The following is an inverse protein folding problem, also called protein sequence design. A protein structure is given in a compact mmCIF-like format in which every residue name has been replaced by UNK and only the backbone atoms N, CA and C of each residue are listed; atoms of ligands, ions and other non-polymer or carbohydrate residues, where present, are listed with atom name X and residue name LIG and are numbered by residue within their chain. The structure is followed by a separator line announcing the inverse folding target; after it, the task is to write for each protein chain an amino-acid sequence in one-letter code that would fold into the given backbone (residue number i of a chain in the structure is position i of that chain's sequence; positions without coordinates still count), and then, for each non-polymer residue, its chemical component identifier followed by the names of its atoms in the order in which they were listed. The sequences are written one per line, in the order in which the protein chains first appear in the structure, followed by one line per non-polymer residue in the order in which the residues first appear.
data_IF_263693556764
#
_entry.id   IF_263693556764
#
_cell.length_a   1.000
_cell.length_b   1.000
_cell.length_c   1.000
_cell.angle_alpha   90.00
_cell.angle_beta   90.00
_cell.angle_gamma   90.00
#
_symmetry.space_group_name_H-M   'P 1'
#
loop_
_entity.id
_entity.type
_entity.pdbx_description
1 polymer ?
#
# COMPACT_ATOMS: atom_id res chain seq x y z
N UNK A 1 -22.83 -3.69 -6.57
CA UNK A 1 -22.35 -5.10 -6.12
C UNK A 1 -21.54 -5.59 -7.13
N UNK A 2 -19.94 -6.24 -6.94
CA UNK A 2 -19.39 -6.81 -7.96
C UNK A 2 -18.51 -8.11 -7.16
N UNK A 3 -19.17 -9.29 -7.41
CA UNK A 3 -18.91 -10.35 -6.71
C UNK A 3 -18.62 -11.92 -7.51
N UNK A 4 -17.97 -12.88 -7.05
CA UNK A 4 -17.45 -14.20 -7.86
C UNK A 4 -17.23 -14.35 -8.94
N UNK A 5 -16.20 -12.99 -9.18
CA UNK A 5 -15.69 -12.76 -10.40
C UNK A 5 -14.23 -14.11 -10.16
N UNK A 6 -13.66 -14.24 -11.16
CA UNK A 6 -12.47 -14.57 -11.48
C UNK A 6 -11.75 -14.12 -12.84
N UNK A 7 -10.97 -13.13 -12.04
CA UNK A 7 -10.11 -12.55 -13.32
C UNK A 7 -8.52 -13.05 -13.25
N UNK A 8 -8.11 -13.29 -14.33
CA UNK A 8 -6.80 -14.10 -14.65
C UNK A 8 -6.06 -13.21 -16.11
N UNK A 9 -5.14 -12.23 -15.55
CA UNK A 9 -4.46 -11.48 -16.61
C UNK A 9 -3.19 -12.17 -17.45
N UNK A 10 -3.29 -13.80 -17.06
CA UNK A 10 -2.51 -14.65 -17.62
C UNK A 10 -1.33 -14.02 -18.69
N UNK A 11 -0.47 -14.00 -18.50
CA UNK A 11 1.08 -13.42 -19.38
C UNK A 11 0.39 -14.48 -20.64
N UNK A 12 0.87 -14.56 -22.05
CA UNK A 12 0.82 -14.73 -23.05
C UNK A 12 2.33 -14.68 -23.22
N UNK A 13 3.29 -15.89 -23.34
CA UNK A 13 4.15 -15.94 -23.80
C UNK A 13 4.79 -15.83 -24.99
N UNK A 14 4.06 -15.59 -25.97
CA UNK A 14 3.48 -15.57 -27.67
C UNK A 14 3.79 -13.96 -27.68
N UNK A 15 3.11 -13.48 -26.82
CA UNK A 15 2.98 -11.50 -27.13
C UNK A 15 3.45 -10.99 -25.90
N UNK A 16 4.81 -11.69 -25.29
CA UNK A 16 5.69 -10.49 -24.26
C UNK A 16 4.92 -10.15 -22.85
N UNK A 17 4.74 -11.56 -22.14
CA UNK A 17 4.98 -11.56 -20.50
C UNK A 17 6.09 -10.52 -20.28
N UNK A 18 6.38 -9.85 -19.62
CA UNK A 18 7.21 -9.25 -18.65
C UNK A 18 8.22 -9.79 -18.24
N UNK A 19 8.95 -10.46 -19.12
CA UNK A 19 10.52 -10.46 -18.96
C UNK A 19 11.41 -10.58 -20.40
N UNK A 20 12.79 -10.26 -19.75
CA UNK A 20 13.55 -9.97 -20.35
C UNK A 20 13.69 -11.03 -21.26
N UNK A 21 14.78 -11.00 -22.71
CA UNK A 21 15.44 -11.73 -23.44
C UNK A 21 17.05 -11.83 -22.84
N UNK A 22 16.50 -12.77 -21.64
CA UNK A 22 18.34 -13.54 -21.05
C UNK A 22 17.61 -14.10 -20.07
N UNK A 23 16.85 -14.40 -19.06
CA UNK A 23 16.47 -15.62 -17.71
C UNK A 23 17.18 -14.56 -16.28
N UNK A 24 17.27 -13.32 -16.08
CA UNK A 24 17.61 -12.68 -15.20
C UNK A 24 16.51 -12.07 -14.38
N UNK A 25 15.21 -12.93 -14.66
CA UNK A 25 14.12 -12.74 -14.40
C UNK A 25 14.39 -13.67 -13.10
N UNK A 26 15.47 -14.63 -12.82
CA UNK A 26 15.06 -15.74 -11.55
C UNK A 26 16.58 -14.84 -10.68
N UNK A 27 17.07 -14.63 -11.21
CA UNK A 27 17.78 -13.61 -9.94
C UNK A 27 17.12 -12.73 -8.79
N UNK A 28 17.43 -13.41 -7.66
CA UNK A 28 16.62 -12.34 -6.49
C UNK A 28 16.80 -11.03 -6.31
N UNK A 29 17.75 -10.33 -6.77
CA UNK A 29 17.86 -8.82 -6.88
C UNK A 29 17.61 -8.53 -8.04
N UNK A 30 17.24 -9.39 -9.10
CA UNK A 30 16.47 -8.73 -10.51
C UNK A 30 15.49 -7.65 -10.22
N UNK A 31 15.66 -6.57 -10.54
CA UNK A 31 14.73 -5.20 -10.74
C UNK A 31 14.43 -4.80 -12.06
N UNK A 32 13.57 -5.18 -12.93
CA UNK A 32 13.14 -5.02 -14.04
C UNK A 32 13.02 -3.46 -14.30
N UNK A 33 13.83 -2.65 -15.41
CA UNK A 33 13.40 -1.33 -15.18
C UNK A 33 12.24 -0.70 -16.05
N UNK A 34 10.93 -0.91 -15.11
CA UNK A 34 10.07 -0.91 -15.79
C UNK A 34 9.68 0.32 -16.28
N UNK A 35 9.67 1.27 -15.72
CA UNK A 35 10.11 2.88 -16.23
C UNK A 35 10.19 3.57 -17.34
N UNK A 36 11.52 2.44 -17.72
CA UNK A 36 12.17 2.80 -19.09
C UNK A 36 11.63 1.64 -20.44
N UNK A 37 10.98 0.00 -19.31
CA UNK A 37 10.46 -0.58 -20.67
C UNK A 37 8.73 -0.35 -20.36
N UNK A 38 8.34 0.21 -21.43
CA UNK A 38 6.91 0.56 -21.48
C UNK A 38 6.15 -0.72 -21.30
N UNK A 39 5.63 -0.67 -19.80
CA UNK A 39 4.75 -1.61 -19.69
C UNK A 39 3.20 -1.43 -19.58
N UNK A 40 2.36 -2.14 -20.31
CA UNK A 40 0.96 -1.70 -19.67
C UNK A 40 0.51 -2.38 -18.57
N UNK A 41 0.05 -1.60 -18.09
CA UNK A 41 -0.48 -1.34 -16.52
C UNK A 41 -1.86 -2.31 -16.32
N UNK A 42 -2.01 -3.39 -15.43
CA UNK A 42 -3.01 -3.97 -15.68
C UNK A 42 -3.56 -3.91 -13.84
N UNK A 43 -4.54 -3.64 -13.95
CA UNK A 43 -5.20 -3.13 -12.65
C UNK A 43 -6.58 -4.30 -12.85
N UNK A 44 -6.49 -5.20 -11.71
CA UNK A 44 -7.78 -5.77 -11.73
C UNK A 44 -9.17 -5.28 -11.58
N UNK A 45 -9.73 -4.52 -10.88
CA UNK A 45 -10.84 -3.90 -10.45
C UNK A 45 -10.42 -2.30 -10.37
N UNK A 46 -11.26 -1.34 -11.00
CA UNK A 46 -11.21 0.16 -10.86
C UNK A 46 -12.69 -0.03 -10.14
N UNK A 47 -12.59 1.08 -8.88
CA UNK A 47 -14.14 1.50 -8.12
C UNK A 47 -13.42 3.08 -8.35
N UNK A 48 -14.21 3.91 -9.25
CA UNK A 48 -13.65 5.16 -9.51
C UNK A 48 -14.93 6.39 -9.61
N UNK A 49 -15.32 7.58 -8.99
CA UNK A 49 -16.24 8.11 -9.26
C UNK A 49 -17.87 7.27 -8.87
N UNK A 50 -18.18 6.86 -7.67
CA UNK A 50 -19.29 6.32 -7.00
C UNK A 50 -19.56 7.27 -6.21
N UNK A 51 -20.94 7.37 -6.17
CA UNK A 51 -22.02 7.71 -5.33
C UNK A 51 -22.80 6.48 -4.61
N UNK A 52 -23.12 6.78 -3.39
CA UNK A 52 -23.45 5.59 -2.25
C UNK A 52 -22.74 4.50 -2.28
N UNK A 53 -23.24 3.44 -1.99
CA UNK A 53 -22.98 1.81 -1.73
C UNK A 53 -22.18 0.96 -2.80
N UNK A 54 -21.11 0.57 -2.68
CA UNK A 54 -20.46 -0.39 -3.62
C UNK A 54 -20.07 -1.53 -2.72
N UNK A 55 -20.35 -2.71 -2.75
CA UNK A 55 -19.69 -4.21 -2.35
C UNK A 55 -18.69 -4.75 -3.45
N UNK A 56 -17.32 -4.72 -3.21
CA UNK A 56 -16.72 -5.96 -3.74
C UNK A 56 -16.31 -7.04 -3.08
N UNK A 57 -17.26 -7.92 -3.15
CA UNK A 57 -16.07 -9.34 -2.87
C UNK A 57 -16.22 -10.68 -3.47
N UNK A 58 -15.51 -11.73 -2.66
CA UNK A 58 -15.58 -13.12 -3.22
C UNK A 58 -15.38 -13.38 -4.21
N UNK A 59 -14.13 -12.35 -5.23
CA UNK A 59 -13.81 -12.19 -6.48
C UNK A 59 -11.95 -12.69 -5.71
N UNK A 60 -11.86 -13.11 -7.23
CA UNK A 60 -10.24 -13.65 -7.31
C UNK A 60 -9.59 -13.08 -8.44
N UNK A 61 -8.63 -12.37 -8.43
CA UNK A 61 -7.81 -11.31 -8.99
C UNK A 61 -6.47 -12.06 -9.15
N UNK A 62 -5.78 -12.37 -10.51
CA UNK A 62 -4.56 -13.19 -10.64
C UNK A 62 -3.66 -12.37 -11.52
N UNK A 63 -2.42 -12.17 -11.30
CA UNK A 63 -1.42 -11.67 -12.33
C UNK A 63 -1.66 -10.19 -12.61
N UNK A 64 -2.30 -9.75 -11.71
CA UNK A 64 -2.14 -8.13 -11.85
C UNK A 64 -0.34 -7.51 -11.88
N UNK A 65 -0.23 -6.53 -12.50
CA UNK A 65 1.28 -6.14 -12.05
C UNK A 65 1.05 -4.22 -11.62
N UNK A 66 -0.26 -4.17 -11.65
CA UNK A 66 0.33 -2.62 -10.96
C UNK A 66 -1.12 -2.36 -9.62
N UNK A 67 -2.16 -2.79 -9.78
CA UNK A 67 -3.57 -2.86 -9.15
C UNK A 67 -4.32 -3.89 -8.81
N UNK A 68 -4.77 -4.71 -7.54
CA UNK A 68 -5.62 -6.23 -7.30
C UNK A 68 -7.00 -5.51 -7.81
N UNK A 69 -6.74 -4.02 -6.65
CA UNK A 69 -8.38 -3.50 -6.65
C UNK A 69 -7.78 -1.98 -5.94
N UNK A 70 -8.20 -0.86 -7.57
CA UNK A 70 -7.96 0.25 -6.73
C UNK A 70 -9.42 0.90 -6.69
N UNK A 71 -9.29 1.84 -5.34
CA UNK A 71 -10.64 3.03 -5.23
C UNK A 71 -10.29 4.42 -5.43
N UNK A 72 -10.55 5.16 -6.09
CA UNK A 72 -10.31 6.42 -6.15
C UNK A 72 -11.19 7.80 -6.78
N UNK A 73 -11.32 8.83 -6.46
CA UNK A 73 -12.28 10.08 -7.24
C UNK A 73 -13.27 9.57 -6.91
N UNK A 74 -13.74 8.81 -5.50
CA UNK A 74 -15.15 8.83 -5.06
C UNK A 74 -15.59 10.14 -4.26
N UNK A 75 -16.96 10.17 -4.26
CA UNK A 75 -17.71 11.10 -3.35
C UNK A 75 -17.30 10.94 -1.66
N UNK A 76 -17.76 11.69 -0.94
CA UNK A 76 -17.71 11.95 0.44
C UNK A 76 -18.67 10.54 0.38
N UNK A 77 -20.11 10.81 -0.22
CA UNK A 77 -21.55 9.86 0.55
C UNK A 77 -20.88 8.76 0.08
N UNK A 78 -19.93 8.60 -0.79
CA UNK A 78 -19.54 6.88 -0.95
C UNK A 78 -19.35 5.80 0.27
N UNK A 79 -19.76 4.46 0.00
CA UNK A 79 -19.36 3.68 1.31
C UNK A 79 -19.08 2.50 0.25
N UNK A 80 -17.64 2.23 0.61
CA UNK A 80 -17.36 0.92 -0.43
C UNK A 80 -16.94 -0.02 0.48
N UNK A 81 -16.96 -0.94 0.60
CA UNK A 81 -16.59 -2.59 1.02
C UNK A 81 -15.77 -3.09 -0.19
N UNK A 82 -14.21 -3.76 0.07
CA UNK A 82 -13.65 -4.27 0.07
C UNK A 82 -13.37 -5.72 0.39
N UNK A 83 -14.38 -6.75 0.61
CA UNK A 83 -14.35 -7.68 1.65
C UNK A 83 -14.06 -9.16 1.04
N UNK A 84 -13.58 -10.30 1.79
CA UNK A 84 -13.21 -11.68 1.69
C UNK A 84 -12.64 -11.84 -0.17
N UNK A 85 -11.82 -10.89 -0.32
CA UNK A 85 -11.05 -11.18 -2.14
C UNK A 85 -10.34 -11.62 -2.09
N UNK A 86 -9.75 -12.66 -3.23
CA UNK A 86 -8.45 -13.27 -2.85
C UNK A 86 -7.58 -12.38 -3.92
N UNK A 87 -6.06 -12.35 -3.77
CA UNK A 87 -5.73 -11.12 -5.30
C UNK A 87 -4.30 -11.69 -4.92
N UNK A 88 -3.73 -12.59 -5.85
CA UNK A 88 -1.89 -13.01 -6.17
C UNK A 88 -1.59 -12.07 -7.64
N UNK A 89 -0.10 -12.06 -7.11
CA UNK A 89 0.49 -11.40 -8.14
C UNK A 89 1.99 -12.22 -8.04
N UNK A 90 1.92 -13.08 -9.25
CA UNK A 90 2.93 -13.73 -9.71
C UNK A 90 4.37 -13.27 -10.62
N UNK A 91 3.60 -11.69 -10.91
CA UNK A 91 4.43 -10.86 -12.16
C UNK A 91 5.43 -10.07 -11.49
N UNK A 92 5.78 -9.18 -12.13
CA UNK A 92 6.94 -8.17 -12.01
C UNK A 92 5.69 -6.44 -12.19
N UNK A 93 5.48 -5.87 -10.45
CA UNK A 93 5.42 -4.75 -11.10
C UNK A 93 5.47 -3.91 -11.60
N UNK A 94 4.63 -3.07 -12.27
CA UNK A 94 5.12 -1.42 -13.40
C UNK A 94 5.44 -0.56 -12.81
N UNK A 95 5.69 -0.35 -11.28
CA UNK A 95 6.48 0.80 -10.81
C UNK A 95 5.49 1.61 -11.20
N UNK A 96 4.37 1.90 -11.12
CA UNK A 96 3.35 3.07 -12.32
C UNK A 96 3.24 4.70 -11.59
N UNK A 97 3.83 5.27 -12.30
CA UNK A 97 3.85 6.69 -12.30
C UNK A 97 5.40 7.20 -11.78
N UNK A 98 6.26 6.28 -11.41
CA UNK A 98 7.73 6.33 -11.19
C UNK A 98 7.46 6.19 -9.42
N UNK A 99 6.84 5.38 -8.72
CA UNK A 99 6.46 4.85 -7.73
C UNK A 99 7.64 3.92 -7.03
N UNK A 100 8.28 4.28 -6.29
CA UNK A 100 9.22 3.14 -6.13
C UNK A 100 8.67 1.86 -5.35
N UNK A 101 7.38 1.58 -5.27
CA UNK A 101 6.56 0.43 -5.27
C UNK A 101 6.31 0.29 -6.51
N UNK A 102 6.13 -1.06 -6.72
CA UNK A 102 6.12 -2.00 -8.18
C UNK A 102 4.67 -1.91 -7.96
N UNK A 103 3.52 -2.10 -7.10
CA UNK A 103 2.40 -2.41 -7.71
C UNK A 103 1.88 -2.64 -6.01
N UNK A 104 0.47 -2.46 -5.74
CA UNK A 104 -0.56 -3.51 -4.52
C UNK A 104 -1.26 -4.01 -5.04
N UNK A 105 -1.59 -4.60 -3.82
CA UNK A 105 -2.85 -5.73 -3.16
C UNK A 105 -4.07 -4.92 -3.94
N UNK A 106 -4.23 -4.44 -2.76
CA UNK A 106 -4.77 -2.83 -2.66
C UNK A 106 -4.88 -1.64 -2.85
N UNK A 107 -5.14 -0.56 -3.25
CA UNK A 107 -4.65 0.64 -3.55
C UNK A 107 -6.21 1.30 -3.07
N UNK A 108 -6.62 2.29 -2.31
CA UNK A 108 -6.81 3.61 -1.69
C UNK A 108 -6.57 4.79 -1.76
N UNK A 109 -6.99 5.78 -2.78
CA UNK A 109 -6.77 7.32 -3.07
C UNK A 109 -7.46 8.05 -3.25
N UNK A 110 -8.12 8.96 -2.25
CA UNK A 110 -8.86 9.69 -2.00
C UNK A 110 -9.22 10.69 -2.97
N UNK A 111 -8.27 11.64 -3.46
CA UNK A 111 -8.35 12.57 -4.69
C UNK A 111 -7.16 12.22 -5.39
N UNK A 112 -7.37 11.69 -6.86
CA UNK A 112 -6.01 11.59 -8.09
C UNK A 112 -6.70 12.58 -9.50
N UNK A 113 -7.26 12.39 -9.91
CA UNK A 113 -7.68 12.61 -11.28
C UNK A 113 -8.93 13.95 -11.21
N UNK A 114 -9.34 13.61 -9.68
CA UNK A 114 -10.61 15.09 -9.57
C UNK A 114 -10.56 15.45 -8.50
N UNK A 115 -10.56 16.32 -7.70
CA UNK A 115 -10.51 17.45 -6.12
C UNK A 115 -11.73 16.83 -5.76
N UNK A 116 -11.63 15.46 -5.16
CA UNK A 116 -12.77 15.09 -4.44
C UNK A 116 -11.88 14.62 -3.14
N UNK A 117 -12.53 14.88 -1.83
CA UNK A 117 -12.56 13.91 -0.52
C UNK A 117 -13.09 13.03 -0.65
N UNK A 118 -12.98 11.72 -0.89
CA UNK A 118 -13.38 10.71 -0.55
C UNK A 118 -14.32 9.81 0.42
N UNK A 119 -14.98 8.98 0.04
CA UNK A 119 -16.55 8.41 1.22
C UNK A 119 -15.28 7.85 2.39
N UNK A 120 -16.32 6.65 2.91
CA UNK A 120 -15.73 5.65 3.67
C UNK A 120 -15.07 4.20 3.06
N UNK A 121 -14.45 3.70 3.07
CA UNK A 121 -13.77 2.52 2.60
C UNK A 121 -13.71 1.65 4.08
N UNK A 122 -14.18 0.30 3.90
CA UNK A 122 -13.73 -0.94 4.31
C UNK A 122 -13.00 -1.79 3.71
N UNK A 123 -11.99 -1.95 4.41
CA UNK A 123 -11.11 -3.15 3.67
C UNK A 123 -11.06 -4.29 4.22
N UNK A 124 -11.74 -5.57 4.43
CA UNK A 124 -12.04 -6.45 5.30
C UNK A 124 -11.76 -8.46 4.84
N UNK A 125 -10.97 -9.36 5.41
CA UNK A 125 -11.32 -10.29 5.24
C UNK A 125 -10.34 -10.82 3.68
N UNK A 126 -9.99 -9.63 3.31
CA UNK A 126 -8.98 -10.14 2.30
C UNK A 126 -7.81 -11.15 2.49
N UNK A 127 -7.43 -11.75 0.99
CA UNK A 127 -6.24 -12.17 0.78
C UNK A 127 -5.29 -11.91 -0.04
N UNK A 128 -4.39 -11.44 0.01
CA UNK A 128 -3.08 -10.59 -0.50
C UNK A 128 -2.44 -11.48 -0.62
N UNK A 129 -1.73 -12.02 -2.21
CA UNK A 129 -0.34 -12.46 -2.11
C UNK A 129 0.54 -12.08 -3.22
N UNK A 130 1.94 -11.64 -3.26
CA UNK A 130 2.91 -11.11 -3.68
C UNK A 130 3.77 -11.81 -4.22
N UNK A 131 4.41 -12.26 -5.29
CA UNK A 131 5.76 -13.32 -5.31
C UNK A 131 6.63 -12.78 -5.46
N UNK A 132 6.38 -11.36 -6.13
CA UNK A 132 7.51 -10.35 -6.96
C UNK A 132 7.97 -9.48 -5.82
N UNK A 133 9.22 -8.53 -6.54
CA UNK A 133 9.40 -7.36 -5.47
C UNK A 133 9.26 -6.66 -5.32
N UNK A 134 9.24 -5.77 -4.06
CA UNK A 134 8.37 -4.63 -4.17
C UNK A 134 6.79 -3.98 -4.38
N UNK A 135 6.33 -5.09 -3.97
CA UNK A 135 4.91 -4.63 -3.97
C UNK A 135 4.20 -4.49 -2.77
N UNK A 136 3.48 -3.63 -2.69
CA UNK A 136 2.61 -3.34 -1.51
C UNK A 136 1.44 -4.41 -1.31
N UNK A 137 1.13 -4.40 -0.11
CA UNK A 137 -0.51 -5.54 0.51
C UNK A 137 -1.24 -4.75 0.36
N UNK A 138 -1.60 -3.07 0.90
CA UNK A 138 -2.48 -2.56 0.96
C UNK A 138 -2.19 -1.17 1.13
N UNK A 139 -2.61 -0.33 0.27
CA UNK A 139 -2.14 1.27 0.42
C UNK A 139 -3.50 1.93 0.65
N UNK A 140 -3.49 3.07 1.47
CA UNK A 140 -4.67 4.25 1.40
C UNK A 140 -3.74 5.31 1.65
N UNK A 141 -4.22 5.89 0.73
CA UNK A 141 -3.32 6.89 0.08
C UNK A 141 -4.83 8.29 0.20
N UNK A 142 -4.45 9.64 0.90
CA UNK A 142 -4.87 11.14 0.79
C UNK A 142 -4.43 11.65 -0.71
N UNK A 143 -5.18 13.15 -0.73
CA UNK A 143 -4.86 13.76 -1.79
C UNK A 143 -3.53 13.43 -2.44
N UNK A 144 -3.26 12.97 -3.77
CA UNK A 144 -2.05 13.11 -5.03
C UNK A 144 -2.46 14.27 -5.83
N UNK A 145 -3.23 15.65 -5.68
CA UNK A 145 -3.95 16.57 -6.15
C UNK A 145 -3.27 17.58 -5.46
N UNK A 146 -3.47 18.67 -5.75
CA UNK A 146 -3.59 19.65 -4.81
C UNK A 146 -4.32 21.04 -5.18
N UNK A 147 -5.95 20.79 -5.50
CA UNK A 147 -6.78 21.48 -5.79
C UNK A 147 -7.84 21.38 -4.52
N UNK A 148 -8.57 22.76 -4.53
CA UNK A 148 -9.30 23.03 -3.27
C UNK A 148 -10.54 22.05 -4.04
N UNK A 149 -10.89 21.10 -2.89
CA UNK A 149 -11.83 20.42 -3.07
C UNK A 149 -11.06 18.91 -2.98
N UNK A 150 -9.79 18.34 -2.95
CA UNK A 150 -9.05 17.52 -2.98
C UNK A 150 -8.62 17.36 -1.64
N UNK A 151 -9.58 16.36 -0.55
CA UNK A 151 -9.09 16.20 0.93
C UNK A 151 -8.98 15.26 0.95
N UNK A 152 -8.42 14.62 2.09
CA UNK A 152 -8.53 12.70 2.42
C UNK A 152 -9.97 12.12 2.63
N UNK A 153 -9.59 10.93 2.89
CA UNK A 153 -11.02 10.04 3.02
C UNK A 153 -11.61 10.50 4.30
N UNK A 154 -13.12 10.24 4.45
CA UNK A 154 -13.66 10.37 5.77
C UNK A 154 -13.43 9.38 6.62
N UNK A 155 -13.43 8.32 6.60
CA UNK A 155 -12.17 6.99 7.20
C UNK A 155 -12.04 5.72 6.47
N UNK A 156 -11.34 5.13 7.05
CA UNK A 156 -10.74 3.71 6.43
C UNK A 156 -10.44 2.89 7.07
N UNK A 157 -10.78 1.49 7.40
CA UNK A 157 -11.01 0.64 8.34
C UNK A 157 -9.91 0.00 7.68
N UNK A 158 -9.08 -1.15 7.70
CA UNK A 158 -8.22 -1.65 7.22
C UNK A 158 -7.96 -3.02 8.23
N UNK A 159 -9.26 -4.71 8.38
CA UNK A 159 -9.25 -5.40 9.31
C UNK A 159 -9.30 -6.97 8.66
N UNK A 160 -8.86 -7.50 9.58
CA UNK A 160 -8.90 -9.26 9.19
C UNK A 160 -8.15 -9.64 7.77
N UNK A 161 -7.67 -8.81 7.65
CA UNK A 161 -6.26 -9.31 5.80
C UNK A 161 -5.50 -9.61 6.14
N UNK A 162 -5.31 -11.11 5.75
CA UNK A 162 -4.11 -11.94 5.56
C UNK A 162 -2.99 -11.38 4.02
N UNK A 163 -1.98 -10.98 4.31
CA UNK A 163 -0.79 -9.95 3.59
C UNK A 163 0.20 -11.10 3.61
N UNK A 164 0.74 -11.05 2.57
CA UNK A 164 1.86 -12.15 2.19
C UNK A 164 3.01 -11.60 0.95
N UNK A 165 4.10 -11.24 1.48
CA UNK A 165 4.70 -10.61 0.58
C UNK A 165 5.96 -11.32 0.52
N UNK A 166 6.20 -11.94 -0.73
CA UNK A 166 7.83 -12.95 -0.71
C UNK A 166 8.78 -11.88 -0.80
N UNK A 167 8.41 -10.39 -1.50
CA UNK A 167 10.09 -9.70 -1.29
C UNK A 167 9.11 -8.49 -1.58
N UNK A 168 8.44 -7.45 -0.90
CA UNK A 168 7.53 -6.58 -0.58
C UNK A 168 8.30 -5.42 -0.45
N UNK A 169 7.54 -4.63 -0.71
CA UNK A 169 7.74 -3.13 -0.06
C UNK A 169 7.60 -2.80 0.94
N UNK A 170 5.85 -3.25 1.07
CA UNK A 170 5.48 -2.12 2.95
C UNK A 170 4.03 -3.39 2.73
N UNK A 171 3.99 -3.71 4.17
CA UNK A 171 2.86 -4.28 4.48
C UNK A 171 1.30 -3.87 4.05
N UNK A 172 1.15 -2.69 4.95
CA UNK A 172 0.18 -1.52 4.59
C UNK A 172 0.74 -0.08 4.71
N UNK A 173 0.23 0.50 4.26
CA UNK A 173 0.82 2.35 4.32
C UNK A 173 -0.19 2.85 4.43
N UNK A 174 -0.10 3.59 5.03
CA UNK A 174 -0.83 4.92 5.37
C UNK A 174 -0.35 6.27 5.35
N UNK A 175 -0.83 7.09 4.08
CA UNK A 175 0.14 8.02 3.24
C UNK A 175 -0.93 8.64 3.19
N UNK A 176 -0.77 10.13 3.88
CA UNK A 176 -1.39 11.59 4.01
C UNK A 176 -2.56 11.67 4.46
N UNK A 177 -3.19 10.71 4.82
CA UNK A 177 -4.60 10.19 5.28
C UNK A 177 -4.69 10.30 6.79
N UNK A 178 -5.51 10.58 7.09
CA UNK A 178 -6.33 10.64 9.26
C UNK A 178 -7.49 9.71 9.15
N UNK A 179 -7.25 9.47 10.09
CA UNK A 179 -8.24 8.53 10.92
C UNK A 179 -8.55 7.17 10.29
N UNK A 180 -7.17 6.74 10.00
CA UNK A 180 -7.08 5.09 9.34
C UNK A 180 -7.01 4.30 10.93
N UNK A 181 -7.93 3.23 10.92
CA UNK A 181 -7.64 2.29 11.79
C UNK A 181 -7.67 0.68 10.78
N UNK A 182 -6.45 0.33 11.32
CA UNK A 182 -5.58 -1.00 10.31
C UNK A 182 -5.48 -1.47 11.85
N UNK A 183 -6.15 -2.94 12.10
CA UNK A 183 -6.32 -4.31 13.13
C UNK A 183 -6.84 -5.65 12.78
N UNK A 184 -6.20 -6.46 13.33
CA UNK A 184 -6.15 -7.89 13.25
C UNK A 184 -5.76 -8.54 12.16
N UNK A 185 -4.56 -7.65 11.37
CA UNK A 185 -4.55 -7.92 9.98
C UNK A 185 -3.46 -8.80 10.49
N UNK A 186 -3.14 -9.99 9.52
CA UNK A 186 -1.90 -10.95 9.25
C UNK A 186 -0.85 -10.71 8.31
N UNK A 187 0.47 -9.71 8.47
CA UNK A 187 1.41 -9.60 7.61
C UNK A 187 2.34 -10.95 7.92
N UNK A 188 2.97 -11.60 6.30
CA UNK A 188 4.31 -12.18 6.52
C UNK A 188 4.53 -12.39 5.29
N UNK A 189 5.95 -12.94 5.17
CA UNK A 189 7.17 -12.81 3.94
C UNK A 189 8.35 -11.76 4.41
N UNK A 190 8.55 -11.15 3.51
CA UNK A 190 10.21 -10.27 3.82
C UNK A 190 9.68 -8.71 3.14
N UNK A 191 9.75 -7.78 3.65
CA UNK A 191 9.33 -6.14 3.27
C UNK A 191 10.47 -5.05 3.83
N UNK A 192 10.65 -3.81 3.73
CA UNK A 192 10.87 -3.28 4.27
C UNK A 192 10.38 -2.25 5.29
N UNK A 193 9.20 -2.56 5.44
CA UNK A 193 8.51 -1.91 6.78
C UNK A 193 7.22 -2.93 6.55
N UNK A 194 6.52 -3.60 8.01
CA UNK A 194 5.12 -3.96 8.18
C UNK A 194 4.22 -2.40 8.09
N UNK A 195 4.36 -1.81 8.95
CA UNK A 195 3.24 -0.63 8.80
C UNK A 195 4.60 0.59 8.54
N UNK A 196 3.69 1.57 7.45
CA UNK A 196 4.42 2.82 6.72
C UNK A 196 3.26 3.62 7.57
N UNK A 197 3.54 4.97 8.19
CA UNK A 197 2.59 6.67 8.00
C UNK A 197 3.53 7.31 7.63
N UNK A 198 2.70 7.83 7.03
CA UNK A 198 4.36 8.78 6.36
C UNK A 198 3.10 10.28 5.87
N UNK A 199 3.35 11.50 6.14
CA UNK A 199 2.37 12.78 6.00
C UNK A 199 3.53 13.97 5.03
N UNK A 200 3.28 14.54 4.39
CA UNK A 200 4.32 15.83 3.91
C UNK A 200 3.71 17.31 4.45
N UNK A 201 4.56 18.17 3.92
CA UNK A 201 4.02 19.42 3.75
C UNK A 201 2.73 20.00 3.19
N UNK A 202 2.17 20.78 4.08
CA UNK A 202 0.94 21.47 3.24
C UNK A 202 1.54 22.11 1.90
N UNK A 203 0.17 22.01 0.83
CA UNK A 203 0.54 22.30 0.02
C UNK A 203 -0.93 23.06 -0.67
N UNK A 204 -0.70 24.45 -0.98
CA UNK A 204 -1.38 25.18 -1.98
C UNK A 204 -2.73 25.27 -0.53
N UNK A 205 -2.24 25.56 0.89
CA UNK A 205 -3.92 25.09 1.61
C UNK A 205 -4.75 23.67 1.97
N UNK A 206 -3.60 23.02 1.11
CA UNK A 206 -4.10 21.73 1.52
C UNK A 206 -3.43 20.93 2.42
N UNK A 207 -4.23 20.06 3.92
CA UNK A 207 -3.28 19.65 4.52
C UNK A 207 -3.10 17.94 4.20
N UNK A 208 -1.17 17.69 4.24
CA UNK A 208 -1.02 16.56 3.70
C UNK A 208 -0.50 15.78 4.62
N UNK A 209 -0.43 16.03 6.12
CA UNK A 209 -0.11 15.60 7.35
C UNK A 209 -1.09 14.27 7.58
N UNK A 210 -0.22 12.96 7.87
CA UNK A 210 -0.89 11.95 8.76
C UNK A 210 -1.44 11.69 9.98
N UNK A 211 -2.40 11.92 10.63
CA UNK A 211 -3.08 12.21 11.70
C UNK A 211 -3.93 11.29 12.57
N UNK A 212 -3.83 11.10 13.76
CA UNK A 212 -4.84 10.45 14.21
C UNK A 212 -5.43 8.95 13.69
N UNK A 213 -4.34 8.13 13.11
CA UNK A 213 -4.66 7.00 12.53
C UNK A 213 -4.11 5.41 13.59
N UNK A 214 -4.87 4.63 13.97
CA UNK A 214 -4.91 3.48 14.58
C UNK A 214 -3.97 2.48 14.16
N UNK A 215 -2.97 2.11 14.47
CA UNK A 215 -3.04 0.41 14.23
C UNK A 215 -2.21 -0.27 15.64
N UNK A 216 -3.71 -1.85 15.33
CA UNK A 216 -3.90 -2.30 16.70
C UNK A 216 -3.79 -3.91 16.64
N UNK A 217 -3.57 -4.68 17.69
CA UNK A 217 -3.55 -6.04 17.34
C UNK A 217 -3.49 -6.44 16.06
N UNK A 218 -2.33 -6.45 15.48
CA UNK A 218 -1.67 -6.76 13.64
C UNK A 218 -0.84 -7.77 14.04
N UNK A 219 -1.02 -8.55 13.49
CA UNK A 219 0.26 -10.05 13.62
C UNK A 219 1.45 -9.81 12.44
N UNK A 220 2.74 -9.47 12.91
CA UNK A 220 3.67 -9.11 12.00
C UNK A 220 4.67 -10.30 12.47
N UNK A 221 4.68 -11.80 13.42
CA UNK A 221 5.19 -12.61 14.04
C UNK A 221 6.07 -12.90 12.30
N UNK A 222 5.01 -13.14 11.34
CA UNK A 222 5.88 -14.05 10.19
C UNK A 222 6.68 -13.03 9.15
N UNK A 223 6.65 -11.77 9.43
CA UNK A 223 7.50 -10.88 8.59
C UNK A 223 9.04 -10.25 9.03
N UNK A 224 9.45 -10.93 8.27
CA UNK A 224 11.28 -10.50 7.76
C UNK A 224 11.02 -9.04 7.72
N UNK A 225 11.52 -8.22 8.33
CA UNK A 225 12.28 -6.54 7.84
C UNK A 225 13.54 -6.69 7.25
N UNK A 226 13.75 -6.31 5.81
CA UNK A 226 14.67 -6.35 5.27
C UNK A 226 15.73 -5.57 5.85
N UNK A 227 16.84 -6.10 5.35
CA UNK A 227 18.37 -5.04 5.78
C UNK A 227 17.93 -3.89 4.62
N UNK A 228 18.32 -2.71 5.02
CA UNK A 228 18.79 -1.67 3.72
C UNK A 228 19.70 -2.55 3.14
N UNK A 229 19.50 -1.71 1.52
CA UNK A 229 19.68 -2.53 0.34
C UNK A 229 20.41 -1.08 -0.21
N UNK A 230 20.89 -1.65 -1.51
CA UNK A 230 21.04 -0.29 -2.69
C UNK A 230 19.41 0.12 -3.32
N UNK A 231 18.92 -0.44 -3.63
CA UNK A 231 17.31 -0.02 -3.76
C UNK A 231 16.87 0.92 -2.51
N UNK A 232 16.48 0.31 -1.50
CA UNK A 232 16.47 1.63 -0.18
C UNK A 232 17.37 2.68 -0.10
N UNK A 233 18.26 2.56 -0.16
CA UNK A 233 19.05 3.80 -0.06
C UNK A 233 18.81 5.03 -1.09
N UNK A 234 18.81 3.91 -2.30
CA UNK A 234 18.44 5.00 -3.61
C UNK A 234 17.14 5.61 -3.99
N UNK A 235 16.04 5.49 -2.61
CA UNK A 235 14.98 6.03 -2.28
C UNK A 235 14.69 6.51 -0.99
N UNK A 236 15.83 7.07 -0.35
CA UNK A 236 15.84 7.88 0.96
C UNK A 236 15.23 9.34 0.49
N UNK A 237 14.10 9.52 0.86
CA UNK A 237 13.20 10.70 0.28
C UNK A 237 12.39 11.64 1.15
N UNK A 238 11.97 10.49 2.44
CA UNK A 238 11.26 10.95 3.47
C UNK A 238 9.75 10.50 3.28
N UNK A 239 9.59 10.46 2.42
CA UNK A 239 8.63 9.53 1.60
C UNK A 239 8.19 7.85 1.68
N UNK A 240 8.78 7.16 1.28
CA UNK A 240 9.04 6.18 0.61
C UNK A 240 10.42 5.49 1.48
N UNK A 241 11.36 6.00 1.91
CA UNK A 241 12.32 5.45 3.02
C UNK A 241 12.57 6.50 3.62
N UNK A 242 13.09 6.48 5.19
CA UNK A 242 13.97 6.94 5.86
C UNK A 242 15.36 6.47 5.79
N UNK A 243 16.14 7.46 6.21
CA UNK A 243 17.50 7.38 5.90
C UNK A 243 18.36 8.54 6.07
N UNK A 244 19.86 8.70 6.35
CA UNK A 244 20.50 10.17 6.42
C UNK A 244 21.89 9.45 5.84
N UNK A 245 22.74 10.62 5.42
CA UNK A 245 23.91 10.23 4.36
C UNK A 245 23.21 8.89 3.11
N UNK A 246 22.29 8.79 2.33
CA UNK A 246 22.28 8.04 1.51
C UNK A 246 21.88 6.56 2.02
N UNK A 247 21.61 5.93 3.37
CA UNK A 247 21.51 5.05 3.70
C UNK A 247 19.97 5.02 4.70
N UNK A 248 19.00 3.84 4.07
CA UNK A 248 18.13 3.97 4.15
C UNK A 248 18.04 2.98 5.73
N UNK A 249 16.68 3.23 6.69
CA UNK A 249 16.64 2.41 7.64
C UNK A 249 14.98 2.14 7.56
N UNK A 250 15.14 0.69 8.17
CA UNK A 250 14.19 -0.15 7.98
C UNK A 250 13.43 -1.06 9.33
N UNK A 251 12.28 -0.99 9.17
CA UNK A 251 11.83 -1.26 11.02
C UNK A 251 10.06 -1.92 10.40
N UNK A 252 9.36 -2.30 11.61
CA UNK A 252 8.23 -2.89 11.72
C UNK A 252 7.21 -1.78 11.42
N UNK A 253 7.55 -0.81 12.10
CA UNK A 253 6.79 0.61 12.29
C UNK A 253 7.70 1.81 11.69
N UNK A 254 7.32 2.05 10.55
CA UNK A 254 7.57 3.60 10.35
C UNK A 254 6.78 4.87 10.51
N UNK A 255 6.91 6.21 11.36
CA UNK A 255 5.84 6.87 11.38
C UNK A 255 6.89 8.47 10.83
N UNK A 256 6.52 8.82 9.69
CA UNK A 256 7.45 10.07 9.40
C UNK A 256 7.13 11.12 10.26
N UNK A 257 7.93 12.33 9.68
CA UNK A 257 7.77 13.78 10.58
C UNK A 257 6.93 14.69 10.22
N UNK A 258 6.34 13.97 9.51
CA UNK A 258 4.62 14.55 9.06
C UNK A 258 3.23 13.76 9.56
N UNK A 259 3.66 12.98 10.19
CA UNK A 259 2.89 11.94 11.35
C UNK A 259 2.57 12.56 12.22
N UNK A 260 1.31 12.45 13.11
CA UNK A 260 1.25 13.43 14.05
C UNK A 260 -0.01 12.69 15.19
N UNK A 261 -0.23 12.17 16.14
CA UNK A 261 -1.55 12.14 16.84
C UNK A 261 -1.62 10.27 16.70
N UNK A 262 -0.59 9.99 16.33
CA UNK A 262 -1.32 8.40 15.76
C UNK A 262 -0.84 7.34 17.11
N UNK A 263 -1.85 6.41 17.07
CA UNK A 263 -1.85 5.57 18.01
C UNK A 263 -1.43 4.23 17.36
N UNK A 264 0.21 3.61 18.29
CA UNK A 264 0.72 2.31 17.37
C UNK A 264 1.21 1.19 18.49
N UNK A 265 0.23 0.12 18.60
CA UNK A 265 0.72 -0.80 19.58
C UNK A 265 1.31 -2.32 18.33
N UNK A 266 2.50 -2.41 19.32
CA UNK A 266 3.01 -3.22 18.72
C UNK A 266 3.43 -4.47 19.43
N UNK A 267 4.11 -5.77 19.35
CA UNK A 267 4.78 -6.51 20.04
C UNK A 267 5.98 -6.21 20.39
N UNK A 268 6.63 -7.06 21.71
CA UNK A 268 7.88 -6.52 21.68
C UNK A 268 9.12 -6.65 21.36
N UNK A 269 8.59 -7.83 20.26
CA UNK A 269 9.96 -7.82 19.40
C UNK A 269 9.82 -6.96 18.40
N UNK A 270 8.88 -6.30 18.11
CA UNK A 270 9.24 -5.50 17.06
C UNK A 270 10.07 -3.96 16.84
N UNK A 271 10.19 -3.74 15.90
CA UNK A 271 10.79 -1.97 15.75
C UNK A 271 10.10 -1.17 15.32
N UNK A 272 10.47 0.27 15.75
CA UNK A 272 9.63 1.25 15.35
C UNK A 272 10.48 2.36 15.31
N UNK A 273 10.84 2.74 14.26
CA UNK A 273 10.93 4.34 13.39
C UNK A 273 10.01 5.60 13.68
N UNK A 274 10.09 6.11 14.71
CA UNK A 274 8.77 7.28 14.60
C UNK A 274 9.78 8.32 15.14
N UNK A 275 9.62 9.65 14.06
CA UNK A 275 10.00 10.54 13.58
C UNK A 275 9.15 11.57 13.82
N UNK A 276 7.81 11.63 14.14
CA UNK A 276 6.64 12.63 13.89
C UNK A 276 6.26 12.92 15.20
N UNK A 277 5.23 13.78 15.80
CA UNK A 277 5.17 14.22 16.70
C UNK A 277 3.69 13.72 17.82
N UNK A 278 3.59 13.93 18.86
CA UNK A 278 2.73 13.62 19.79
C UNK A 278 1.86 11.93 19.19
N UNK A 279 2.68 11.31 18.56
CA UNK A 279 2.85 9.51 18.28
C UNK A 279 2.85 8.75 19.69
N UNK A 280 1.45 8.21 19.75
CA UNK A 280 1.88 7.29 20.92
C UNK A 280 2.26 5.52 20.48
N UNK A 281 3.16 5.40 20.68
CA UNK A 281 3.59 3.97 21.01
C UNK A 281 3.84 2.92 22.07
N UNK A 282 2.77 2.01 22.22
CA UNK A 282 3.15 0.72 23.19
C UNK A 282 3.48 -0.13 23.01
N UNK A 283 4.07 -1.03 23.65
CA UNK A 283 4.35 -2.38 23.77
C UNK A 283 3.66 -3.29 24.28
N UNK A 284 3.02 -4.61 23.50
CA UNK A 284 2.28 -5.74 24.29
C UNK A 284 3.44 -6.30 25.29
N UNK A 285 3.01 -6.45 26.50
CA UNK A 285 4.04 -7.65 27.25
C UNK A 285 3.73 -9.22 26.89
N UNK A 286 4.87 -10.27 26.26
CA UNK A 286 4.71 -11.08 25.72
C UNK A 286 3.57 -12.15 27.11
#
# INVERSE_FOLDING_TARGET
MIEENYLDFALSYARGGFVTNKGLEREPNYRPDLQNHETSICIGMNICRNLGKVIVRNNFIRNMNARGILVFDNWETADIEIVNNTIISEVFGAYPYNNPMSGAGILVQSAWSEPRSGGRVKIGGNKILCDKVNHCGIAVYGPAMYQEGAGKLETCIVVDNEVSLKDGSIGVIIRRSDSTEVSNNKMSGKAYYGLQVTGSEDRQGIDLSAKDNKFEDNDMEGLEIKEPDEYSDGHVDGRMFTGSDGRSATANVWLNKYSEGNLIKVKASETVIDEGEDNTVTSESE
#
